data_IF_517800317941
#
_entry.id   IF_517800317941
#
_cell.length_a   1.000
_cell.length_b   1.000
_cell.length_c   1.000
_cell.angle_alpha   90.00
_cell.angle_beta   90.00
_cell.angle_gamma   90.00
#
_symmetry.space_group_name_H-M   'P 1'
#
loop_
_entity.id
_entity.type
_entity.pdbx_description
1 polymer ?
#
# COMPACT_ATOMS: atom_id res chain seq x y z
N UNK A 1 -15.43 1.27 3.27
CA UNK A 1 -16.01 2.06 1.94
C UNK A 1 -14.30 2.79 1.99
N UNK A 2 -13.62 2.70 0.93
CA UNK A 2 -12.27 3.75 0.63
C UNK A 2 -13.15 4.67 0.12
N UNK A 3 -12.05 5.86 0.53
CA UNK A 3 -12.61 6.71 0.64
C UNK A 3 -11.19 8.11 0.06
N UNK A 4 -11.76 9.06 -0.37
CA UNK A 4 -10.50 10.27 -0.45
C UNK A 4 -10.67 11.32 0.40
N UNK A 5 -9.72 11.48 1.06
CA UNK A 5 -9.62 12.74 2.18
C UNK A 5 -9.64 14.09 1.65
N UNK A 6 -10.49 15.06 2.08
CA UNK A 6 -10.70 16.44 2.35
C UNK A 6 -9.31 17.33 1.36
N UNK A 7 -8.28 17.07 1.78
CA UNK A 7 -7.35 17.62 1.22
C UNK A 7 -7.28 17.67 -0.60
N UNK A 8 -7.45 16.07 -1.20
CA UNK A 8 -7.34 15.91 -2.28
C UNK A 8 -8.93 16.88 -2.99
N UNK A 9 -9.33 17.03 -2.18
CA UNK A 9 -10.73 17.60 -2.94
C UNK A 9 -10.61 18.98 -3.59
N UNK A 10 -10.17 19.50 -2.29
CA UNK A 10 -9.57 20.89 -2.61
C UNK A 10 -8.46 21.30 -3.23
N UNK A 11 -7.47 20.31 -3.52
CA UNK A 11 -6.46 20.54 -4.38
C UNK A 11 -7.03 20.40 -5.66
N UNK A 12 -8.21 19.83 -6.40
CA UNK A 12 -8.65 19.89 -8.01
C UNK A 12 -9.48 21.49 -7.93
N UNK A 13 -9.63 22.24 -7.02
CA UNK A 13 -10.22 23.60 -7.31
C UNK A 13 -9.58 24.62 -6.88
N UNK A 14 -8.74 24.55 -5.95
CA UNK A 14 -7.79 25.39 -5.85
C UNK A 14 -6.22 25.94 -6.89
N UNK A 15 -6.52 27.31 -7.51
CA UNK A 15 -4.96 26.85 -8.09
C UNK A 15 -3.80 28.00 -7.34
N UNK A 16 -4.23 28.47 -6.34
CA UNK A 16 -3.13 29.18 -5.09
C UNK A 16 -3.13 29.02 -4.05
N UNK A 17 -4.02 28.01 -3.35
CA UNK A 17 -4.07 27.43 -1.96
C UNK A 17 -4.14 25.84 -1.81
N UNK A 18 -3.34 25.36 -3.39
CA UNK A 18 -3.00 23.92 -3.54
C UNK A 18 -2.27 23.25 -2.19
N UNK A 19 -2.93 22.49 -1.33
CA UNK A 19 -2.12 21.69 -0.33
C UNK A 19 -1.24 20.79 -1.16
N UNK A 20 0.22 20.30 -0.84
CA UNK A 20 0.75 19.97 -1.37
C UNK A 20 0.98 18.45 -0.81
N UNK A 21 0.12 18.77 0.16
CA UNK A 21 -0.10 17.26 0.98
C UNK A 21 -1.55 16.42 0.59
N UNK A 22 -1.47 15.48 0.90
CA UNK A 22 -2.66 14.69 -0.18
C UNK A 22 -2.67 13.26 0.65
N UNK A 23 -4.14 13.14 1.67
CA UNK A 23 -4.21 11.73 2.06
C UNK A 23 -4.89 11.02 1.16
N UNK A 24 -4.78 9.56 0.98
CA UNK A 24 -5.41 8.71 0.12
C UNK A 24 -5.61 7.34 0.96
N UNK A 25 -7.07 6.72 0.65
CA UNK A 25 -6.81 5.51 1.42
C UNK A 25 -6.19 4.52 0.36
N UNK A 26 -6.06 3.59 1.36
CA UNK A 26 -4.89 2.06 1.13
C UNK A 26 -5.53 1.08 1.54
N UNK A 27 -5.31 -0.61 0.79
CA UNK A 27 -5.40 -1.03 1.63
C UNK A 27 -4.45 -2.04 1.68
N UNK A 28 -3.79 -2.32 2.66
CA UNK A 28 -2.45 -3.60 2.71
C UNK A 28 -3.09 -4.72 2.07
N UNK A 29 -3.86 -5.40 2.71
CA UNK A 29 -4.39 -6.28 2.24
C UNK A 29 -4.90 -6.80 1.06
N UNK A 30 -5.34 -5.72 0.58
CA UNK A 30 -5.39 -5.82 -1.55
C UNK A 30 -4.28 -6.39 -2.30
N UNK A 31 -2.83 -5.63 -2.02
CA UNK A 31 -1.60 -5.57 -2.06
C UNK A 31 -1.06 -7.53 -2.28
N UNK A 32 -1.18 -7.59 -0.73
CA UNK A 32 -0.85 -8.67 -0.31
C UNK A 32 -1.46 -9.77 -1.26
N UNK A 33 -2.71 -9.72 -1.14
CA UNK A 33 -3.76 -10.64 -1.93
C UNK A 33 -3.35 -10.83 -3.50
N UNK A 34 -2.88 -9.80 -4.25
CA UNK A 34 -2.75 -10.03 -5.24
C UNK A 34 -1.04 -11.24 -5.53
N UNK A 35 -0.42 -10.43 -4.16
CA UNK A 35 1.18 -11.34 -4.42
C UNK A 35 1.13 -12.30 -3.97
N UNK A 36 0.61 -12.90 -2.90
CA UNK A 36 0.53 -14.06 -2.41
C UNK A 36 -1.10 -14.76 -2.14
N UNK A 37 -2.21 -14.36 -3.01
CA UNK A 37 -3.31 -15.08 -2.67
C UNK A 37 -4.00 -14.97 -1.27
N UNK A 38 -4.66 -15.48 -1.02
CA UNK A 38 -5.15 -15.82 0.23
C UNK A 38 -4.56 -16.28 1.38
N UNK A 39 -3.27 -16.34 1.44
CA UNK A 39 -2.17 -16.86 1.91
C UNK A 39 -2.25 -15.94 3.06
N UNK A 40 -2.54 -16.45 4.26
CA UNK A 40 -2.23 -15.35 5.70
C UNK A 40 -0.73 -15.17 5.80
N UNK A 41 -0.38 -14.12 6.17
CA UNK A 41 1.12 -13.70 6.44
C UNK A 41 0.81 -13.12 7.83
N UNK A 42 -0.09 -12.38 8.75
CA UNK A 42 -0.11 -12.28 9.83
C UNK A 42 -1.17 -12.43 10.96
N UNK A 43 -0.91 -12.26 12.05
CA UNK A 43 -1.88 -12.83 13.08
C UNK A 43 -1.64 -11.61 14.60
N UNK A 44 -2.66 -11.32 15.06
CA UNK A 44 -2.31 -11.12 16.80
C UNK A 44 -2.62 -11.90 17.59
N UNK A 45 -2.90 -13.19 17.01
CA UNK A 45 -3.45 -14.41 18.02
C UNK A 45 -1.57 -14.98 18.04
N UNK A 46 -1.25 -15.09 19.21
CA UNK A 46 0.36 -15.91 19.02
C UNK A 46 -0.07 -16.91 18.97
N UNK A 47 -0.85 -17.61 19.51
CA UNK A 47 -1.31 -19.00 18.71
C UNK A 47 -1.68 -19.38 17.21
N UNK A 48 -1.81 -18.51 16.92
CA UNK A 48 -1.50 -18.77 14.68
C UNK A 48 -0.63 -17.63 14.24
N UNK A 49 1.05 -17.36 15.24
CA UNK A 49 1.59 -17.08 14.55
C UNK A 49 2.48 -18.04 14.32
N UNK A 50 2.43 -18.98 13.04
CA UNK A 50 3.12 -20.02 12.34
C UNK A 50 3.95 -19.66 11.59
N UNK A 51 4.89 -21.32 11.34
CA UNK A 51 5.48 -21.01 10.44
C UNK A 51 5.69 -20.75 9.23
N UNK A 52 4.28 -21.05 8.43
CA UNK A 52 3.66 -21.09 7.47
C UNK A 52 3.06 -19.27 7.21
N UNK A 53 2.77 -18.42 7.94
CA UNK A 53 2.87 -17.25 7.94
C UNK A 53 4.11 -16.50 7.85
N UNK A 54 5.09 -16.44 8.39
CA UNK A 54 6.66 -16.46 8.78
C UNK A 54 6.69 -16.30 6.53
N UNK A 55 6.71 -17.76 6.69
CA UNK A 55 7.17 -17.75 5.41
C UNK A 55 6.05 -17.29 3.75
N UNK A 56 5.20 -17.05 4.29
CA UNK A 56 4.23 -15.82 3.53
C UNK A 56 4.76 -14.58 3.78
N UNK A 57 5.18 -13.56 4.77
CA UNK A 57 5.65 -12.04 5.10
C UNK A 57 7.07 -12.36 4.12
N UNK A 58 8.20 -13.38 3.83
CA UNK A 58 9.22 -13.90 3.51
C UNK A 58 8.79 -13.57 2.00
N UNK A 59 8.14 -14.33 1.30
CA UNK A 59 7.49 -14.29 0.13
C UNK A 59 6.52 -13.24 -0.65
N UNK A 60 6.28 -12.18 0.11
CA UNK A 60 5.89 -11.08 -0.05
C UNK A 60 6.81 -9.67 0.06
N UNK A 61 7.66 -9.75 0.39
CA UNK A 61 9.03 -9.13 0.82
C UNK A 61 9.79 -9.52 -0.45
N UNK A 62 9.71 -10.57 -0.54
CA UNK A 62 10.70 -10.87 -1.96
C UNK A 62 10.23 -10.54 -3.52
N UNK A 63 8.66 -10.69 -3.20
CA UNK A 63 7.92 -10.04 -4.43
C UNK A 63 7.97 -8.69 -4.51
N UNK A 64 7.86 -7.76 -3.88
CA UNK A 64 8.31 -6.45 -2.92
C UNK A 64 9.45 -6.07 -3.84
N UNK A 65 10.63 -7.19 -3.39
CA UNK A 65 12.02 -6.43 -3.57
C UNK A 65 12.58 -6.44 -4.83
N UNK A 66 11.59 -7.85 -5.37
CA UNK A 66 12.05 -7.69 -6.89
C UNK A 66 11.27 -7.22 -7.77
N UNK A 67 10.12 -6.17 -7.06
CA UNK A 67 9.44 -5.26 -8.01
C UNK A 67 7.96 -6.57 -9.02
N UNK A 68 8.27 -7.34 -8.51
CA UNK A 68 6.83 -8.76 -9.14
C UNK A 68 5.20 -7.90 -9.01
N UNK A 69 5.16 -6.80 -8.37
CA UNK A 69 3.65 -6.16 -8.41
C UNK A 69 3.57 -5.75 -9.75
N UNK A 70 1.90 -5.78 -9.87
CA UNK A 70 1.14 -4.98 -10.93
C UNK A 70 1.56 -3.61 -10.76
N UNK A 71 2.15 -2.55 -9.97
CA UNK A 71 2.51 -1.23 -9.58
C UNK A 71 3.68 -0.91 -10.09
N UNK A 72 4.73 -2.24 -10.68
CA UNK A 72 5.86 -1.75 -11.03
C UNK A 72 7.52 -1.42 -10.28
N UNK A 73 6.90 -0.90 -9.00
CA UNK A 73 7.97 -0.49 -8.15
C UNK A 73 8.65 -1.66 -7.59
N UNK A 74 10.04 -1.49 -7.06
CA UNK A 74 10.76 -2.18 -6.31
C UNK A 74 11.17 -1.83 -5.05
N UNK A 75 10.88 -2.24 -3.94
CA UNK A 75 11.31 -1.81 -2.48
C UNK A 75 13.18 -2.46 -2.41
N UNK A 76 13.50 -1.40 -1.56
CA UNK A 76 14.79 -1.46 -1.20
C UNK A 76 15.24 -2.10 0.35
N UNK A 77 15.28 -2.97 0.58
CA UNK A 77 15.51 -2.99 2.13
C UNK A 77 17.06 -2.91 2.90
N UNK A 78 17.26 -2.89 3.54
CA UNK A 78 18.89 -3.14 4.45
C UNK A 78 18.65 -4.81 4.93
N UNK A 79 19.31 -5.45 5.00
CA UNK A 79 19.20 -6.63 5.97
C UNK A 79 18.15 -6.50 7.03
N UNK A 80 18.59 -5.09 7.82
CA UNK A 80 18.21 -5.36 9.18
C UNK A 80 16.36 -4.46 9.02
N UNK A 81 16.51 -4.15 8.05
CA UNK A 81 14.72 -3.95 7.69
C UNK A 81 14.02 -5.28 7.09
N UNK A 82 14.88 -5.51 6.72
CA UNK A 82 14.30 -7.54 5.86
C UNK A 82 14.23 -8.31 7.52
N UNK A 83 14.40 -8.11 8.16
CA UNK A 83 14.95 -9.05 9.19
C UNK A 83 13.76 -8.99 10.01
N UNK A 84 13.72 -7.54 10.38
CA UNK A 84 12.29 -6.69 11.37
C UNK A 84 11.28 -7.01 10.80
N UNK A 85 10.64 -6.87 9.67
CA UNK A 85 9.78 -6.95 9.07
C UNK A 85 9.02 -8.37 8.83
N UNK A 86 10.09 -9.30 8.55
CA UNK A 86 9.95 -10.58 8.75
C UNK A 86 9.61 -11.33 10.15
N UNK A 87 9.96 -10.66 11.21
CA UNK A 87 9.95 -10.66 12.86
C UNK A 87 8.45 -10.59 13.12
N UNK A 88 8.02 -9.60 13.07
CA UNK A 88 7.09 -8.58 13.07
C UNK A 88 5.54 -9.86 12.76
N UNK A 89 5.36 -10.37 13.81
CA UNK A 89 4.31 -11.66 13.09
C UNK A 89 2.90 -11.03 13.45
N UNK A 90 3.05 -9.94 13.93
CA UNK A 90 1.82 -9.17 13.66
C UNK A 90 0.82 -8.71 12.27
N UNK A 91 2.30 -8.22 12.12
CA UNK A 91 2.13 -7.82 10.19
C UNK A 91 1.75 -6.11 10.28
N UNK A 92 1.84 -5.41 11.75
CA UNK A 92 1.96 -4.18 11.31
C UNK A 92 2.84 -3.30 10.81
N UNK A 93 3.85 -3.79 10.97
CA UNK A 93 4.96 -3.02 10.05
C UNK A 93 4.92 -3.30 8.72
N UNK A 94 4.80 -5.03 8.53
CA UNK A 94 4.68 -4.66 6.74
C UNK A 94 3.48 -4.41 6.45
N UNK A 95 2.36 -4.64 6.91
CA UNK A 95 1.28 -3.49 6.50
C UNK A 95 1.71 -2.03 5.98
N UNK A 96 2.20 -1.72 7.18
CA UNK A 96 2.35 0.19 6.57
C UNK A 96 3.72 -0.20 5.20
N UNK A 97 4.74 -0.77 5.42
CA UNK A 97 5.25 -0.85 3.95
C UNK A 97 4.54 -1.36 3.05
N UNK A 98 3.48 -1.91 3.03
CA UNK A 98 2.52 -1.92 1.59
C UNK A 98 1.57 -0.96 2.02
N UNK A 99 1.03 -0.58 2.35
CA UNK A 99 0.62 1.07 2.55
C UNK A 99 1.40 2.18 1.24
N UNK A 100 2.69 2.44 2.11
CA UNK A 100 3.84 3.09 1.32
C UNK A 100 3.78 2.62 -0.16
N UNK A 101 3.92 1.59 -0.27
CA UNK A 101 4.08 1.27 -1.74
C UNK A 101 3.02 1.47 -2.76
N UNK A 102 2.03 1.82 -2.03
CA UNK A 102 0.97 1.98 -2.64
C UNK A 102 0.41 3.46 -2.97
N UNK A 103 0.89 3.87 -1.74
CA UNK A 103 1.10 5.71 -1.89
C UNK A 103 2.64 6.30 -2.92
N UNK A 104 3.63 5.65 -3.04
CA UNK A 104 4.35 5.84 -4.19
C UNK A 104 3.51 5.80 -5.24
N UNK A 105 3.07 4.70 -5.68
CA UNK A 105 2.55 4.02 -6.80
C UNK A 105 1.49 5.20 -7.48
N UNK A 106 0.86 5.79 -6.28
CA UNK A 106 -0.01 7.10 -6.35
C UNK A 106 0.91 8.33 -6.81
N UNK A 107 1.60 8.80 -6.57
CA UNK A 107 2.87 9.89 -6.25
C UNK A 107 3.15 9.65 -7.60
N UNK A 108 3.31 8.32 -8.30
CA UNK A 108 3.98 8.32 -9.39
C UNK A 108 3.03 8.48 -10.56
N UNK A 109 1.82 8.10 -10.76
CA UNK A 109 0.80 8.42 -11.38
C UNK A 109 0.42 10.07 -11.21
N UNK A 110 0.31 10.28 -10.05
CA UNK A 110 0.48 12.25 -9.96
C UNK A 110 1.55 12.38 -11.12
N UNK A 111 2.80 12.21 -10.68
CA UNK A 111 4.17 13.12 -11.45
C UNK A 111 4.32 12.73 -12.51
N UNK A 112 3.07 11.55 -13.22
CA UNK A 112 3.14 11.14 -14.57
C UNK A 112 1.73 12.08 -15.33
N UNK A 113 1.51 13.13 -14.58
CA UNK A 113 -0.05 14.08 -14.85
C UNK A 113 -1.10 13.79 -15.15
N UNK A 114 -1.25 12.82 -13.88
CA UNK A 114 -2.83 11.77 -13.37
C UNK A 114 -2.98 13.03 -12.08
N UNK A 115 -3.82 13.82 -12.47
CA UNK A 115 -4.67 14.51 -11.04
C UNK A 115 -5.04 13.58 -9.93
N UNK A 116 -5.53 12.32 -10.05
CA UNK A 116 -6.22 11.84 -9.41
C UNK A 116 -5.87 10.81 -9.16
N UNK A 117 -4.19 10.69 -8.88
CA UNK A 117 -3.04 9.79 -8.42
C UNK A 117 -3.23 8.38 -8.83
N UNK A 118 -4.17 8.43 -10.11
CA UNK A 118 -4.23 6.57 -10.56
C UNK A 118 -5.81 6.34 -9.90
N UNK A 119 -6.21 6.86 -9.19
CA UNK A 119 -7.40 6.66 -8.91
C UNK A 119 -8.79 6.99 -10.29
N UNK A 120 -9.81 5.97 -10.38
CA UNK A 120 -10.54 6.34 -10.88
C UNK A 120 -11.61 6.89 -10.72
N UNK A 121 -12.23 7.49 -11.93
CA UNK A 121 -13.41 8.75 -11.87
C UNK A 121 -14.18 8.13 -10.41
N UNK A 122 -14.71 8.93 -9.52
CA UNK A 122 -15.80 8.36 -8.29
C UNK A 122 -16.23 9.42 -7.42
N UNK A 123 -17.64 9.27 -6.85
CA UNK A 123 -17.84 10.05 -5.98
C UNK A 123 -17.07 10.26 -4.94
N UNK A 124 -16.19 11.69 -4.60
CA UNK A 124 -15.56 11.99 -3.64
C UNK A 124 -15.77 11.52 -2.30
N UNK A 125 -17.40 11.63 -1.95
CA UNK A 125 -17.53 11.04 -0.52
C UNK A 125 -17.22 9.60 -0.37
N UNK A 126 -17.50 8.99 -1.29
CA UNK A 126 -17.60 7.17 -1.11
C UNK A 126 -16.05 6.86 -1.00
N UNK A 127 -14.95 7.69 -1.94
CA UNK A 127 -13.43 7.25 -2.54
C UNK A 127 -13.51 6.17 -3.05
N UNK A 128 -12.34 6.14 -3.36
CA UNK A 128 -11.85 4.51 -3.65
C UNK A 128 -10.33 4.11 -3.08
N UNK A 129 -9.89 2.96 -2.85
CA UNK A 129 -9.00 2.77 -2.72
C UNK A 129 -7.67 2.53 -3.55
N UNK A 130 -6.24 3.48 -3.10
CA UNK A 130 -4.97 3.71 -4.10
C UNK A 130 -4.72 2.37 -4.37
N UNK A 131 -4.33 2.13 -6.03
CA UNK A 131 -4.29 0.94 -7.11
C UNK A 131 -5.09 0.08 -7.00
N UNK A 132 -6.36 0.45 -6.66
CA UNK A 132 -7.15 -0.85 -6.99
C UNK A 132 -8.09 -0.50 -8.16
N UNK A 133 -8.27 -1.85 -8.42
CA UNK A 133 -8.51 -1.89 -10.06
C UNK A 133 -10.36 -2.59 -10.37
#
# INVERSE_FOLDING_TARGET
>A
MPRLHAPLQSATKSTSAVSTRVALEAYPGLLARELIGNTSYKSDDKAKQTPERLIARKQLLQALEMGQTRLGLRLKLSHAQHDTLVDDASGDSLDAVLCMVQAAWAQAQNEAGDEHYGLPACDPLEGWIVSAV
#
